data_IF_817545219255
#
_entry.id   IF_817545219255
#
_cell.length_a   1.000
_cell.length_b   1.000
_cell.length_c   1.000
_cell.angle_alpha   90.00
_cell.angle_beta   90.00
_cell.angle_gamma   90.00
#
_symmetry.space_group_name_H-M   'P 1'
#
loop_
_entity.id
_entity.type
_entity.pdbx_description
1 polymer ?
#
# COMPACT_ATOMS: atom_id res chain seq x y z
N UNK A 1 9.45 -45.32 -29.47
CA UNK A 1 9.07 -47.10 -29.66
C UNK A 1 7.80 -47.39 -28.64
N UNK A 2 6.69 -48.34 -29.82
CA UNK A 2 5.85 -48.91 -28.77
C UNK A 2 6.63 -49.95 -27.84
N UNK A 3 6.01 -50.08 -26.41
CA UNK A 3 6.56 -50.81 -25.09
C UNK A 3 4.98 -51.74 -24.71
N UNK A 4 5.12 -52.72 -24.29
CA UNK A 4 4.49 -53.46 -23.82
C UNK A 4 3.39 -53.62 -22.75
N UNK A 5 2.03 -54.10 -22.60
CA UNK A 5 1.49 -53.77 -20.71
C UNK A 5 2.30 -54.31 -19.70
N UNK A 6 3.13 -55.24 -20.02
CA UNK A 6 4.60 -55.40 -19.15
C UNK A 6 5.46 -54.74 -18.34
N UNK A 7 5.41 -53.72 -19.17
CA UNK A 7 6.58 -52.27 -18.44
C UNK A 7 5.78 -51.55 -17.24
N UNK A 8 4.57 -52.07 -17.06
CA UNK A 8 3.76 -51.09 -15.82
C UNK A 8 4.38 -51.60 -14.94
N UNK A 9 4.74 -51.72 -14.33
CA UNK A 9 5.69 -51.65 -12.78
C UNK A 9 6.66 -51.06 -12.09
N UNK A 10 6.36 -49.59 -12.72
CA UNK A 10 7.16 -48.78 -11.54
C UNK A 10 6.47 -47.27 -11.97
N UNK A 11 6.59 -46.39 -10.83
CA UNK A 11 4.79 -45.79 -10.44
C UNK A 11 5.40 -43.89 -10.41
N UNK A 12 4.81 -43.43 -11.30
CA UNK A 12 4.12 -42.57 -11.48
C UNK A 12 4.00 -42.08 -12.95
N UNK A 13 2.35 -42.00 -12.93
CA UNK A 13 1.37 -41.01 -13.41
C UNK A 13 0.74 -40.46 -12.78
N UNK A 14 0.82 -39.03 -12.12
CA UNK A 14 -0.65 -38.19 -12.08
C UNK A 14 -1.10 -37.71 -13.57
N UNK A 15 -2.53 -37.63 -13.45
CA UNK A 15 -3.50 -37.45 -14.15
C UNK A 15 -3.70 -36.40 -14.93
N UNK A 16 -2.48 -36.20 -16.05
CA UNK A 16 -2.61 -34.92 -16.92
C UNK A 16 -3.74 -34.92 -17.95
N UNK A 17 -5.05 -35.40 -18.13
CA UNK A 17 -5.92 -34.81 -18.88
C UNK A 17 -5.83 -35.53 -20.46
N UNK A 18 -6.13 -36.60 -20.14
CA UNK A 18 -6.24 -37.49 -21.24
C UNK A 18 -7.84 -37.31 -21.80
N UNK A 19 -8.01 -36.76 -23.08
CA UNK A 19 -9.72 -36.07 -23.23
C UNK A 19 -10.76 -37.21 -23.32
N UNK A 20 -10.09 -38.05 -24.12
CA UNK A 20 -11.14 -39.31 -24.55
C UNK A 20 -10.44 -40.55 -24.58
N UNK A 21 -11.22 -41.33 -23.13
CA UNK A 21 -10.79 -43.19 -22.87
C UNK A 21 -11.16 -43.69 -24.15
N UNK A 22 -10.93 -43.56 -25.41
CA UNK A 22 -11.19 -44.50 -26.23
C UNK A 22 -9.65 -45.25 -27.37
N UNK A 23 -8.79 -44.28 -27.06
CA UNK A 23 -7.49 -44.51 -27.82
C UNK A 23 -6.56 -45.14 -26.37
N UNK A 24 -5.32 -45.76 -26.52
CA UNK A 24 -5.02 -46.25 -25.54
C UNK A 24 -3.25 -45.26 -25.50
N UNK A 25 -3.47 -44.48 -26.20
CA UNK A 25 -1.95 -43.72 -26.64
C UNK A 25 -2.47 -42.14 -25.98
N UNK A 26 -1.25 -42.08 -25.10
CA UNK A 26 -0.93 -39.95 -24.48
C UNK A 26 0.36 -40.15 -25.29
N UNK A 27 -0.10 -39.29 -26.23
CA UNK A 27 1.12 -38.45 -26.43
C UNK A 27 1.47 -37.35 -25.56
N UNK A 28 2.78 -37.78 -25.48
CA UNK A 28 3.63 -36.90 -24.83
C UNK A 28 3.87 -35.64 -25.81
N UNK A 29 2.67 -34.18 -25.30
CA UNK A 29 3.53 -33.75 -25.95
C UNK A 29 4.75 -33.03 -25.13
N UNK A 30 5.64 -32.36 -27.39
CA UNK A 30 6.49 -31.91 -26.75
C UNK A 30 6.93 -30.77 -25.35
N UNK A 31 7.99 -31.20 -24.85
CA UNK A 31 8.66 -29.91 -24.05
C UNK A 31 9.56 -28.97 -25.02
N UNK A 32 8.89 -28.15 -25.49
CA UNK A 32 9.46 -27.12 -26.64
C UNK A 32 10.20 -26.06 -25.99
N UNK A 33 11.28 -25.04 -26.97
CA UNK A 33 11.86 -24.39 -26.12
C UNK A 33 10.85 -23.29 -26.23
N UNK A 34 11.60 -22.21 -24.61
CA UNK A 34 10.05 -21.42 -24.66
C UNK A 34 9.63 -20.10 -25.71
N UNK A 35 10.58 -20.30 -27.26
CA UNK A 35 10.50 -19.71 -28.41
C UNK A 35 9.44 -19.92 -29.15
N UNK A 36 9.54 -21.34 -29.16
CA UNK A 36 8.77 -22.37 -29.93
C UNK A 36 7.60 -23.41 -29.55
N UNK A 37 6.78 -23.46 -30.35
CA UNK A 37 5.77 -24.15 -30.04
C UNK A 37 5.17 -25.62 -31.44
N UNK A 38 3.94 -25.93 -31.03
CA UNK A 38 3.26 -26.63 -32.09
C UNK A 38 3.97 -27.95 -32.17
N UNK A 39 3.33 -29.26 -32.95
CA UNK A 39 3.61 -30.33 -32.90
C UNK A 39 5.02 -30.47 -33.54
N UNK A 40 6.07 -31.05 -33.33
CA UNK A 40 7.45 -30.87 -33.48
C UNK A 40 8.31 -29.43 -33.24
N UNK A 41 7.41 -28.68 -32.43
CA UNK A 41 8.31 -27.29 -32.39
C UNK A 41 8.68 -26.77 -33.54
N UNK A 42 7.56 -26.70 -34.74
CA UNK A 42 8.27 -26.07 -35.53
C UNK A 42 7.77 -24.48 -35.81
N UNK A 43 6.86 -24.15 -35.37
CA UNK A 43 6.66 -22.80 -35.14
C UNK A 43 6.89 -21.84 -34.13
N UNK A 44 7.32 -20.66 -34.38
CA UNK A 44 8.11 -19.71 -33.13
C UNK A 44 7.17 -18.60 -32.41
N UNK A 45 7.43 -18.45 -31.18
CA UNK A 45 6.40 -17.83 -30.66
C UNK A 45 6.61 -16.32 -31.46
N UNK A 46 5.78 -15.01 -30.92
CA UNK A 46 5.16 -13.73 -31.38
C UNK A 46 6.49 -13.26 -30.95
N UNK A 47 6.84 -12.15 -31.79
CA UNK A 47 7.93 -11.38 -31.16
C UNK A 47 7.41 -10.15 -30.18
N UNK A 48 6.31 -10.28 -30.07
CA UNK A 48 5.34 -9.32 -28.92
C UNK A 48 4.68 -10.18 -28.34
N UNK A 49 4.92 -11.63 -27.74
CA UNK A 49 4.67 -11.70 -26.60
C UNK A 49 5.55 -11.26 -25.20
N UNK A 50 4.77 -11.17 -24.54
CA UNK A 50 5.56 -10.00 -22.92
C UNK A 50 6.13 -10.64 -22.74
N UNK A 51 7.43 -10.47 -22.70
CA UNK A 51 8.78 -10.71 -21.63
C UNK A 51 10.00 -10.57 -22.09
N UNK A 52 11.46 -11.38 -21.47
CA UNK A 52 12.55 -11.09 -22.06
C UNK A 52 12.92 -11.92 -22.82
N UNK A 53 12.46 -13.64 -22.85
CA UNK A 53 12.53 -14.49 -23.59
C UNK A 53 11.28 -15.28 -24.72
N UNK A 54 10.07 -14.29 -24.70
CA UNK A 54 8.98 -14.20 -25.45
C UNK A 54 8.32 -15.69 -25.43
N UNK A 55 8.18 -15.82 -24.31
CA UNK A 55 7.29 -17.31 -24.09
C UNK A 55 6.16 -17.40 -24.57
N UNK A 56 5.85 -18.32 -24.95
CA UNK A 56 4.24 -18.75 -25.14
C UNK A 56 4.42 -20.58 -24.66
N UNK A 57 2.81 -21.18 -24.55
CA UNK A 57 2.89 -22.06 -24.31
C UNK A 57 2.80 -22.82 -25.56
N UNK A 58 3.81 -24.63 -25.45
CA UNK A 58 4.40 -24.87 -26.19
C UNK A 58 3.32 -25.87 -26.97
N UNK A 59 2.62 -26.33 -26.45
CA UNK A 59 1.00 -26.60 -27.57
C UNK A 59 0.31 -25.40 -28.14
N UNK A 60 0.11 -24.70 -27.87
CA UNK A 60 -1.43 -23.59 -29.27
C UNK A 60 -0.16 -22.33 -29.24
N UNK A 61 0.77 -21.84 -28.35
CA UNK A 61 1.32 -20.90 -28.85
C UNK A 61 0.95 -19.51 -28.01
N UNK A 62 0.01 -20.00 -27.17
CA UNK A 62 0.03 -18.61 -26.30
C UNK A 62 0.57 -18.01 -25.59
N UNK A 63 0.80 -16.46 -25.57
CA UNK A 63 1.79 -15.71 -24.75
C UNK A 63 1.31 -15.90 -23.50
N UNK A 64 2.61 -16.51 -22.66
CA UNK A 64 2.67 -16.76 -21.24
C UNK A 64 2.23 -15.81 -20.07
N UNK A 65 2.45 -14.21 -20.70
CA UNK A 65 2.40 -13.02 -20.00
C UNK A 65 1.59 -12.08 -20.73
N UNK A 66 1.03 -12.53 -21.67
CA UNK A 66 0.07 -11.25 -22.63
C UNK A 66 0.77 -10.74 -23.38
N UNK A 67 0.47 -9.79 -24.35
CA UNK A 67 1.54 -9.53 -25.07
C UNK A 67 2.14 -7.79 -24.57
N UNK A 68 2.90 -7.33 -25.80
CA UNK A 68 3.65 -6.10 -25.16
C UNK A 68 2.34 -5.09 -25.99
N UNK A 69 2.80 -3.55 -25.21
CA UNK A 69 1.91 -3.15 -25.35
C UNK A 69 1.62 -2.45 -27.42
N UNK A 70 0.56 -2.43 -27.77
CA UNK A 70 0.29 -2.16 -29.16
C UNK A 70 -0.22 -3.22 -29.88
N UNK A 71 -0.32 -4.33 -28.84
CA UNK A 71 -0.30 -6.07 -29.46
C UNK A 71 -1.91 -6.63 -28.76
N UNK A 72 -2.16 -7.15 -29.41
CA UNK A 72 -3.47 -8.23 -29.19
C UNK A 72 -3.34 -9.47 -29.82
N UNK A 73 -4.89 -10.49 -28.93
CA UNK A 73 -4.73 -11.43 -29.37
C UNK A 73 -4.02 -12.85 -28.81
N UNK A 74 -4.40 -14.39 -28.30
CA UNK A 74 -3.64 -15.05 -27.71
C UNK A 74 -1.81 -15.87 -28.58
N UNK A 75 -2.00 -15.30 -29.53
CA UNK A 75 -0.44 -15.09 -30.35
C UNK A 75 0.24 -13.83 -30.59
N UNK A 76 -0.32 -13.14 -30.03
CA UNK A 76 0.43 -11.02 -30.13
C UNK A 76 0.33 -11.26 -31.47
N UNK A 77 0.04 -11.03 -32.48
CA UNK A 77 0.43 -11.17 -33.79
C UNK A 77 -0.82 -10.31 -34.69
N UNK A 78 -1.76 -9.47 -33.45
CA UNK A 78 -2.74 -8.86 -34.24
C UNK A 78 -2.50 -7.26 -33.62
N UNK A 79 -2.41 -5.99 -33.84
CA UNK A 79 -2.20 -4.67 -33.36
C UNK A 79 -3.45 -4.35 -32.73
N UNK A 80 -3.61 -3.07 -31.98
CA UNK A 80 -4.72 -2.80 -31.40
C UNK A 80 -5.43 -2.26 -32.41
N UNK A 81 -6.70 -2.17 -32.27
CA UNK A 81 -7.72 -1.37 -32.94
C UNK A 81 -7.78 -0.32 -32.88
N UNK A 82 -8.08 0.73 -34.00
CA UNK A 82 -8.27 2.38 -33.76
C UNK A 82 -8.84 2.75 -32.69
N UNK A 83 -8.40 3.64 -31.61
CA UNK A 83 -9.21 3.96 -30.35
C UNK A 83 -8.88 3.55 -29.44
N UNK A 84 -8.03 2.15 -29.46
CA UNK A 84 -7.63 1.23 -28.26
C UNK A 84 -6.31 1.18 -28.06
N UNK A 85 -5.19 1.34 -27.40
CA UNK A 85 -3.70 1.48 -27.06
C UNK A 85 -3.26 0.27 -25.77
N UNK A 86 -2.07 0.30 -25.44
CA UNK A 86 -1.27 -0.57 -24.64
C UNK A 86 -1.38 -1.59 -24.28
N UNK A 87 -1.36 -2.76 -23.26
CA UNK A 87 -1.24 -3.48 -22.75
C UNK A 87 -2.17 -4.85 -23.13
N UNK A 88 -2.75 -5.79 -23.96
CA UNK A 88 -4.01 -6.27 -24.37
C UNK A 88 -5.17 -5.76 -25.00
N UNK A 89 -4.61 -4.61 -25.67
CA UNK A 89 -5.65 -3.44 -26.08
C UNK A 89 -6.56 -2.92 -25.04
N UNK A 90 -5.98 -2.82 -23.62
CA UNK A 90 -6.64 -2.83 -22.32
C UNK A 90 -7.26 -0.99 -22.24
N UNK A 91 -6.81 -0.27 -22.90
CA UNK A 91 -7.04 1.46 -22.61
C UNK A 91 -7.48 2.05 -24.30
N UNK A 92 -8.72 2.90 -23.86
CA UNK A 92 -8.67 3.60 -24.66
C UNK A 92 -8.30 4.47 -24.85
N UNK A 93 -8.09 5.24 -26.27
CA UNK A 93 -8.03 6.62 -26.64
C UNK A 93 -8.93 7.52 -26.05
N UNK A 94 -8.34 9.35 -25.99
CA UNK A 94 -9.21 10.07 -25.23
C UNK A 94 -10.37 10.79 -26.24
N UNK A 95 -11.62 10.67 -25.91
CA UNK A 95 -12.42 11.49 -27.16
C UNK A 95 -12.35 12.75 -27.25
N UNK A 96 -11.01 13.33 -27.05
CA UNK A 96 -10.59 14.58 -27.14
C UNK A 96 -9.04 14.20 -28.10
N UNK A 97 -8.77 13.15 -28.63
CA UNK A 97 -7.57 12.85 -29.62
C UNK A 97 -8.84 13.62 -31.03
N UNK A 98 -7.62 14.41 -31.56
CA UNK A 98 -8.50 14.93 -33.05
C UNK A 98 -8.06 13.80 -34.24
N UNK A 99 -8.87 13.76 -35.07
CA UNK A 99 -8.68 12.00 -35.71
C UNK A 99 -10.32 11.88 -36.69
N UNK A 100 -10.47 10.89 -37.41
CA UNK A 100 -11.19 9.51 -37.15
C UNK A 100 -11.37 8.89 -36.39
N UNK A 101 -12.12 8.36 -35.71
CA UNK A 101 -11.94 7.42 -33.75
C UNK A 101 -11.08 7.89 -33.06
N UNK A 102 -11.16 8.98 -32.43
CA UNK A 102 -10.09 9.76 -32.03
C UNK A 102 -8.67 8.97 -31.85
N UNK A 103 -8.46 8.72 -32.84
CA UNK A 103 -6.78 8.18 -33.21
C UNK A 103 -6.10 8.48 -32.42
N UNK A 104 -4.95 7.36 -31.80
CA UNK A 104 -3.49 7.49 -31.26
C UNK A 104 -2.91 6.31 -30.99
N UNK A 105 -1.58 6.58 -30.62
CA UNK A 105 -0.45 5.96 -30.98
C UNK A 105 -1.23 4.62 -29.82
N UNK A 106 -0.89 3.06 -30.60
CA UNK A 106 -1.16 2.04 -29.71
C UNK A 106 -0.67 1.52 -29.03
N UNK A 107 0.48 1.80 -28.95
CA UNK A 107 1.78 1.99 -27.61
C UNK A 107 1.50 2.42 -26.36
N UNK A 108 1.47 4.25 -26.58
CA UNK A 108 1.41 4.88 -25.13
C UNK A 108 0.22 6.14 -25.36
N UNK A 109 -0.94 5.83 -26.39
CA UNK A 109 -2.30 7.00 -26.35
C UNK A 109 -2.26 8.04 -27.00
N UNK A 110 -0.86 8.09 -27.38
CA UNK A 110 -0.76 9.61 -27.52
C UNK A 110 -1.58 10.13 -29.22
N UNK A 111 -2.23 11.49 -28.70
CA UNK A 111 -3.45 11.54 -29.95
C UNK A 111 -2.43 12.21 -31.01
N UNK A 112 -2.67 11.56 -32.54
CA UNK A 112 -1.72 11.43 -33.76
C UNK A 112 -1.94 12.82 -34.44
N UNK A 113 -2.96 13.15 -33.93
CA UNK A 113 -3.24 15.18 -34.65
C UNK A 113 -3.67 15.89 -33.92
N UNK A 114 -2.88 15.74 -32.20
CA UNK A 114 -2.96 16.02 -31.29
C UNK A 114 -4.79 16.82 -30.32
N UNK A 115 -4.82 17.88 -30.08
CA UNK A 115 -5.56 17.52 -29.02
C UNK A 115 -7.23 18.64 -29.54
N UNK A 116 -8.00 18.36 -29.56
CA UNK A 116 -9.06 19.22 -29.50
C UNK A 116 -8.93 20.62 -28.78
N UNK A 117 -10.12 21.16 -29.34
CA UNK A 117 -10.47 22.93 -28.69
C UNK A 117 -10.61 22.85 -27.58
N UNK A 118 -9.68 22.80 -26.54
CA UNK A 118 -9.84 23.22 -24.96
C UNK A 118 -8.98 22.06 -24.34
N UNK A 119 -8.40 20.96 -24.77
CA UNK A 119 -7.70 19.74 -24.73
C UNK A 119 -5.93 20.20 -24.73
N UNK A 120 -4.85 19.70 -23.71
CA UNK A 120 -4.05 19.31 -23.81
C UNK A 120 -3.06 18.19 -23.19
N UNK A 121 -2.14 17.86 -23.51
CA UNK A 121 -0.92 16.57 -23.15
C UNK A 121 -1.08 15.74 -24.05
N UNK A 122 -0.40 14.92 -23.98
CA UNK A 122 -0.08 14.07 -25.16
C UNK A 122 -0.97 12.83 -25.25
N UNK A 123 -1.71 12.20 -24.45
CA UNK A 123 -3.18 11.58 -24.57
C UNK A 123 -4.46 12.45 -24.45
N UNK A 124 -4.20 13.85 -24.30
CA UNK A 124 -5.11 14.99 -24.29
C UNK A 124 -6.25 14.59 -23.00
N UNK A 125 -5.98 14.51 -22.05
CA UNK A 125 -7.10 14.00 -21.34
C UNK A 125 -6.88 15.59 -19.84
N UNK A 126 -6.27 16.65 -20.36
CA UNK A 126 -6.26 17.33 -19.49
C UNK A 126 -7.10 19.11 -20.44
N UNK A 127 -7.84 19.03 -19.11
CA UNK A 127 -8.56 20.37 -19.63
C UNK A 127 -8.48 22.31 -19.59
N UNK A 128 -7.90 22.44 -20.56
CA UNK A 128 -7.19 23.52 -20.54
C UNK A 128 -8.44 24.83 -19.64
N UNK A 129 -8.13 24.69 -18.87
CA UNK A 129 -9.19 25.60 -17.94
C UNK A 129 -8.14 27.01 -17.93
N UNK A 130 -9.30 28.10 -18.95
CA UNK A 130 -9.39 28.89 -19.57
C UNK A 130 -9.02 30.34 -18.60
N UNK A 131 -7.98 31.08 -17.39
CA UNK A 131 -8.09 31.70 -16.55
C UNK A 131 -8.63 31.73 -15.02
N UNK A 132 -9.43 30.63 -14.72
CA UNK A 132 -9.98 30.20 -13.76
C UNK A 132 -8.48 29.71 -12.90
N UNK A 133 -7.56 30.64 -12.06
CA UNK A 133 -6.76 31.10 -11.35
C UNK A 133 -7.16 30.34 -10.06
N UNK A 134 -7.16 28.62 -10.00
CA UNK A 134 -6.49 27.74 -9.36
C UNK A 134 -5.27 28.13 -8.28
N UNK A 135 -5.22 29.06 -7.54
CA UNK A 135 -4.01 29.58 -6.71
C UNK A 135 -3.66 27.91 -5.93
N UNK A 136 -2.94 27.08 -6.90
CA UNK A 136 -2.33 25.84 -6.19
C UNK A 136 -0.92 26.77 -5.00
N UNK A 137 -1.73 27.05 -3.80
CA UNK A 137 -1.14 27.88 -2.64
C UNK A 137 -0.39 25.82 -2.06
N UNK A 138 0.82 25.70 -3.01
CA UNK A 138 1.59 24.67 -2.23
C UNK A 138 2.53 24.88 -0.82
N UNK A 139 1.40 24.69 -0.02
CA UNK A 139 1.83 24.97 1.43
C UNK A 139 2.34 23.96 1.54
N UNK A 140 4.04 23.97 1.62
CA UNK A 140 4.81 22.91 2.22
C UNK A 140 4.20 22.57 3.29
N UNK A 141 3.84 21.49 3.35
CA UNK A 141 3.01 20.82 4.60
C UNK A 141 4.28 20.13 5.52
N UNK A 142 4.84 20.73 5.56
CA UNK A 142 5.45 21.06 7.13
C UNK A 142 4.52 21.16 8.19
N UNK A 143 4.18 20.27 8.86
CA UNK A 143 3.21 19.91 9.71
C UNK A 143 3.33 21.24 11.02
N UNK A 144 2.49 21.47 10.63
CA UNK A 144 2.72 23.07 12.20
C UNK A 144 0.75 22.10 12.27
N UNK A 145 0.94 21.11 12.63
CA UNK A 145 -0.59 20.16 13.41
C UNK A 145 0.25 20.04 14.56
N UNK A 146 -0.47 20.65 15.05
CA UNK A 146 -0.29 20.51 17.22
C UNK A 146 0.10 21.76 17.93
N UNK A 147 0.64 23.30 17.44
CA UNK A 147 1.09 24.01 17.72
C UNK A 147 0.40 24.70 18.73
N UNK A 148 -0.97 24.70 19.09
CA UNK A 148 -2.27 25.23 19.50
C UNK A 148 -2.32 24.79 20.79
N UNK A 149 -2.05 23.43 21.49
CA UNK A 149 -2.27 22.92 22.85
C UNK A 149 -1.56 22.70 24.12
N UNK A 150 -0.07 22.43 23.47
CA UNK A 150 1.72 22.74 24.55
C UNK A 150 1.52 23.31 25.34
N UNK A 151 1.12 24.23 24.85
CA UNK A 151 1.58 25.35 26.33
C UNK A 151 1.18 25.00 27.66
N UNK A 152 0.08 25.42 27.16
CA UNK A 152 -1.18 25.23 28.26
C UNK A 152 -1.51 23.73 29.64
N UNK A 153 -0.65 22.77 28.84
CA UNK A 153 -0.08 21.28 30.10
C UNK A 153 0.82 21.65 30.64
N UNK A 154 2.11 22.75 29.95
CA UNK A 154 3.56 22.78 30.86
C UNK A 154 3.40 23.83 31.78
N UNK A 155 2.51 24.62 31.66
CA UNK A 155 2.44 25.54 32.60
C UNK A 155 1.34 25.52 33.98
N UNK A 156 0.43 24.06 33.76
CA UNK A 156 -0.28 23.39 34.15
C UNK A 156 0.70 22.33 35.99
N UNK A 157 1.75 21.66 34.79
CA UNK A 157 2.39 20.99 35.84
C UNK A 157 3.73 21.63 36.42
N UNK A 158 4.09 22.79 36.06
CA UNK A 158 4.75 24.13 36.45
C UNK A 158 4.38 24.09 38.09
N UNK A 159 3.18 24.52 37.92
CA UNK A 159 2.11 25.16 38.78
C UNK A 159 2.21 24.09 40.21
N UNK A 160 1.58 22.89 39.46
CA UNK A 160 1.24 21.46 40.53
C UNK A 160 3.13 21.15 40.95
N UNK A 161 4.00 21.17 41.11
CA UNK A 161 5.52 21.14 41.30
C UNK A 161 5.63 22.20 42.27
N UNK A 162 5.37 23.18 42.02
CA UNK A 162 5.70 24.79 42.61
C UNK A 162 4.75 24.28 43.89
N UNK A 163 3.60 23.82 43.97
CA UNK A 163 2.73 24.12 44.93
C UNK A 163 3.12 22.84 46.05
N UNK A 164 3.27 21.57 45.38
CA UNK A 164 3.54 19.97 45.75
C UNK A 164 5.03 20.78 46.89
N UNK A 165 6.02 21.52 45.95
CA UNK A 165 6.74 21.66 46.88
C UNK A 165 7.52 22.38 48.14
N UNK A 166 5.72 23.75 47.63
CA UNK A 166 5.91 24.17 48.77
C UNK A 166 4.98 23.54 50.69
N UNK A 167 3.90 22.87 49.82
CA UNK A 167 3.09 22.13 50.67
C UNK A 167 4.10 20.70 51.64
N UNK A 168 4.96 20.56 51.09
CA UNK A 168 6.17 19.95 51.76
C UNK A 168 7.13 20.32 52.52
N UNK A 169 7.16 21.57 52.03
CA UNK A 169 8.18 22.48 52.68
C UNK A 169 7.66 22.94 53.98
N UNK A 170 6.13 23.66 53.90
CA UNK A 170 5.38 23.68 54.98
C UNK A 170 5.48 22.28 56.07
N UNK A 171 4.73 21.48 55.62
CA UNK A 171 5.18 20.11 56.48
C UNK A 171 6.33 19.48 57.23
N UNK A 172 7.60 19.79 55.84
CA UNK A 172 8.82 19.69 56.99
C UNK A 172 9.23 20.99 57.67
N UNK A 173 8.65 22.26 57.76
CA UNK A 173 8.94 23.09 58.91
C UNK A 173 7.88 22.82 59.87
N UNK A 174 6.66 22.53 59.92
CA UNK A 174 5.94 22.11 60.71
C UNK A 174 6.57 20.86 61.37
N UNK A 175 6.60 19.92 60.63
CA UNK A 175 7.38 18.94 61.57
C UNK A 175 8.52 19.07 61.93
N UNK A 176 9.86 20.08 61.75
CA UNK A 176 10.48 20.56 62.39
C UNK A 176 10.29 21.27 63.39
N UNK A 177 9.35 22.21 63.24
CA UNK A 177 8.73 22.96 64.87
C UNK A 177 8.45 21.66 65.73
N UNK A 178 7.23 21.04 65.49
CA UNK A 178 7.06 20.06 66.28
C UNK A 178 8.01 18.80 67.38
N UNK A 179 9.23 19.01 66.37
CA UNK A 179 10.54 17.87 66.87
C UNK A 179 11.12 19.34 67.24
N UNK A 180 11.12 20.59 67.60
CA UNK A 180 11.86 20.81 68.72
C UNK A 180 11.43 20.81 69.97
N UNK A 181 12.23 19.77 70.81
CA UNK A 181 11.79 19.14 72.16
C UNK A 181 11.39 19.74 72.98
N UNK A 182 10.60 18.85 74.35
CA UNK A 182 9.90 19.59 75.68
C UNK A 182 11.21 19.86 76.66
N UNK A 183 12.71 20.05 76.09
CA UNK A 183 13.55 20.61 76.72
C UNK A 183 14.19 21.97 77.26
N UNK A 184 13.23 22.79 77.60
CA UNK A 184 13.63 23.98 78.58
C UNK A 184 13.21 24.38 79.85
N UNK A 185 12.04 24.08 79.33
CA UNK A 185 11.11 24.62 80.72
C UNK A 185 9.97 24.10 80.91
N UNK A 186 11.02 22.82 82.18
CA UNK A 186 10.02 22.01 82.91
C UNK A 186 10.61 21.88 84.13
N UNK A 187 11.02 22.84 85.01
CA UNK A 187 12.13 22.70 86.67
C UNK A 187 11.28 24.13 87.09
N UNK A 188 10.04 24.63 86.28
CA UNK A 188 9.67 25.96 86.99
C UNK A 188 8.09 25.94 85.72
N UNK A 189 6.73 25.40 86.14
CA UNK A 189 6.37 26.00 87.56
C UNK A 189 5.50 25.03 88.01
N UNK A 190 5.99 23.43 88.85
CA UNK A 190 5.11 22.73 89.66
C UNK A 190 4.57 23.48 90.62
N UNK A 191 3.51 24.19 90.42
CA UNK A 191 2.62 25.38 91.58
C UNK A 191 1.69 25.18 91.28
N UNK A 192 0.53 24.56 91.89
CA UNK A 192 -0.88 24.52 92.27
C UNK A 192 -1.53 24.25 91.23
N UNK A 193 -2.15 22.88 91.12
CA UNK A 193 -3.27 22.89 90.72
C UNK A 193 -3.90 22.27 91.80
N UNK A 194 -5.20 23.30 91.86
CA UNK A 194 -6.07 23.32 92.70
C UNK A 194 -7.45 24.54 91.84
N UNK A 195 -8.78 23.82 92.24
CA UNK A 195 -9.40 23.44 92.44
C UNK A 195 -10.76 22.25 91.93
N UNK A 196 -11.50 21.80 92.56
CA UNK A 196 -13.02 21.12 92.01
C UNK A 196 -13.61 21.23 90.38
N UNK A 197 -13.39 19.39 90.26
CA UNK A 197 -14.54 18.42 89.82
C UNK A 197 -15.24 18.72 88.97
N UNK A 198 -15.34 17.72 88.21
CA UNK A 198 -16.76 16.83 87.59
C UNK A 198 -17.90 16.96 88.43
N UNK A 199 -18.60 16.03 87.69
CA UNK A 199 -18.56 14.99 86.62
C UNK A 199 -19.39 15.35 84.93
N UNK A 200 -20.40 14.01 84.83
CA UNK A 200 -20.57 12.60 84.33
C UNK A 200 -20.89 12.57 82.98
N UNK A 201 -21.60 11.80 82.29
CA UNK A 201 -20.81 9.96 82.85
C UNK A 201 -21.54 9.47 81.26
N UNK A 202 -20.89 8.15 81.12
CA UNK A 202 -21.22 6.96 80.17
C UNK A 202 -20.16 6.19 79.71
#
# INVERSE_FOLDING_TARGET
MTRTYDDIIDWKWDNVHCKETRSFICEREGECDHRTYGKDCTLSCSEHCKGKDNSCGNVDGTCDQGCDPGYQGALCAQECDNGIYGEDSSLFCSEYCKGEDNSCDNVDGTCDHGCDAGYQGAQCRQAITKGVKVGRAHKNSNSEISKLNVTLIAEAIVVVVVAVARIAGFLVYRYRKSRQPRKYNNLKDNTVMNFSELPSNG
#
